data_IF_606057136173
#
_entry.id   IF_606057136173
#
_cell.length_a   1.000
_cell.length_b   1.000
_cell.length_c   1.000
_cell.angle_alpha   90.00
_cell.angle_beta   90.00
_cell.angle_gamma   90.00
#
_symmetry.space_group_name_H-M   'P 1'
#
loop_
_entity.id
_entity.type
_entity.pdbx_description
1 polymer ?
#
# COMPACT_ATOMS: atom_id res chain seq x y z
N UNK A 1 6.93 -10.75 -1.85
CA UNK A 1 6.73 -9.49 -3.08
C UNK A 1 7.50 -8.67 -2.89
N UNK A 2 8.47 -8.26 -3.77
CA UNK A 2 9.31 -7.11 -3.29
C UNK A 2 8.72 -5.52 -3.78
N UNK A 3 8.81 -5.34 -2.42
CA UNK A 3 7.86 -3.46 -2.64
C UNK A 3 8.14 -2.75 -3.27
N UNK A 4 9.51 -2.37 -3.36
CA UNK A 4 10.33 -1.34 -4.46
C UNK A 4 9.68 -1.94 -5.69
N UNK A 5 9.89 -2.81 -5.94
CA UNK A 5 9.15 -3.24 -7.01
C UNK A 5 7.58 -3.12 -7.71
N UNK A 6 7.23 -3.49 -6.65
CA UNK A 6 5.40 -3.03 -6.65
C UNK A 6 5.14 -1.58 -6.71
N UNK A 7 6.01 -1.02 -6.05
CA UNK A 7 5.57 0.56 -5.76
C UNK A 7 6.39 1.47 -7.12
N UNK A 8 7.30 0.86 -7.77
CA UNK A 8 7.75 1.14 -8.94
C UNK A 8 6.75 0.90 -10.49
N UNK A 9 6.01 -0.26 -10.30
CA UNK A 9 5.23 -0.98 -10.93
C UNK A 9 3.82 0.38 -11.02
N UNK A 10 3.64 0.61 -9.79
CA UNK A 10 2.57 1.78 -9.67
C UNK A 10 2.73 2.57 -10.20
N UNK A 11 3.99 3.33 -10.97
CA UNK A 11 4.11 4.30 -11.82
C UNK A 11 3.82 4.29 -12.70
N UNK A 12 3.35 3.39 -13.58
CA UNK A 12 2.44 2.90 -14.65
C UNK A 12 1.05 3.07 -14.84
N UNK A 13 0.43 4.11 -14.96
CA UNK A 13 -1.22 3.81 -15.51
C UNK A 13 -1.71 2.46 -15.67
N UNK A 14 -1.16 2.41 -17.17
CA UNK A 14 -1.85 0.98 -17.39
C UNK A 14 -1.80 -0.17 -16.89
N UNK A 15 -0.74 -0.30 -15.56
CA UNK A 15 -0.40 -1.44 -14.84
C UNK A 15 -1.37 -1.18 -13.86
N UNK A 16 -1.45 -0.02 -13.40
CA UNK A 16 -2.71 -0.07 -12.49
C UNK A 16 -4.17 0.13 -12.64
N UNK A 17 -4.79 0.37 -13.79
CA UNK A 17 -5.14 -0.07 -14.70
C UNK A 17 -5.97 -1.30 -15.02
N UNK A 18 -4.95 -2.19 -15.22
CA UNK A 18 -4.68 -3.86 -15.42
C UNK A 18 -5.08 -4.69 -13.79
N UNK A 19 -4.21 -3.90 -13.29
CA UNK A 19 -4.18 -4.27 -11.83
C UNK A 19 -5.91 -3.93 -11.02
N UNK A 20 -6.31 -3.25 -11.02
CA UNK A 20 -7.70 -2.61 -10.94
C UNK A 20 -9.34 -4.05 -11.66
N UNK A 21 -8.81 -3.96 -13.04
CA UNK A 21 -9.46 -4.42 -13.62
C UNK A 21 -9.60 -5.55 -12.99
N UNK A 22 -8.49 -6.69 -12.52
CA UNK A 22 -8.52 -7.96 -12.20
C UNK A 22 -8.61 -8.34 -11.05
N UNK A 23 -8.44 -6.65 -9.85
CA UNK A 23 -9.26 -7.06 -8.54
C UNK A 23 -10.19 -7.36 -8.39
N UNK A 24 -11.10 -6.31 -9.61
CA UNK A 24 -12.32 -5.81 -9.00
C UNK A 24 -13.15 -6.65 -10.35
N UNK A 25 -12.59 -7.36 -10.74
CA UNK A 25 -13.44 -8.43 -11.78
C UNK A 25 -14.25 -7.23 -12.93
N UNK A 26 -13.51 -6.11 -13.36
CA UNK A 26 -14.35 -5.08 -14.31
C UNK A 26 -13.08 -4.88 -14.99
N UNK A 27 -13.55 -5.53 -16.46
CA UNK A 27 -12.78 -5.13 -17.57
C UNK A 27 -13.06 -3.87 -18.78
N UNK A 28 -13.99 -3.48 -18.02
CA UNK A 28 -14.23 -2.10 -18.43
C UNK A 28 -14.20 -0.91 -17.57
N UNK A 29 -13.44 -1.34 -16.17
CA UNK A 29 -12.88 -0.13 -15.70
C UNK A 29 -12.08 0.93 -16.48
N UNK A 30 -12.08 2.29 -16.66
CA UNK A 30 -11.06 2.81 -16.78
C UNK A 30 -10.89 3.59 -15.89
N UNK A 31 -9.08 4.05 -15.80
CA UNK A 31 -9.10 4.91 -14.66
C UNK A 31 -8.75 6.63 -15.39
N UNK A 32 -8.64 7.41 -14.77
CA UNK A 32 -8.01 8.77 -14.89
C UNK A 32 -6.27 9.09 -14.75
N UNK A 33 -6.00 8.70 -16.06
CA UNK A 33 -4.34 8.29 -15.92
C UNK A 33 -3.77 9.86 -15.12
N UNK A 34 -3.96 10.86 -15.61
CA UNK A 34 -3.49 11.84 -14.84
C UNK A 34 -3.68 12.16 -13.78
N UNK A 35 -4.44 11.87 -12.88
CA UNK A 35 -5.13 11.74 -11.42
C UNK A 35 -3.81 10.50 -10.81
N UNK A 36 -3.30 9.88 -11.29
CA UNK A 36 -2.74 8.95 -10.72
C UNK A 36 -1.67 9.06 -9.42
N UNK A 37 -1.16 9.29 -8.55
CA UNK A 37 -0.39 9.39 -7.38
C UNK A 37 0.47 8.49 -6.81
N UNK A 38 1.30 7.90 -7.28
CA UNK A 38 2.67 6.77 -6.40
C UNK A 38 3.25 7.77 -5.88
N UNK A 39 2.94 6.86 -4.14
CA UNK A 39 4.38 7.18 -3.53
C UNK A 39 4.09 8.64 -2.74
N UNK A 40 2.12 9.17 -2.66
CA UNK A 40 1.83 10.49 -2.50
C UNK A 40 1.65 10.50 -0.70
N UNK A 41 2.16 11.38 -0.24
CA UNK A 41 2.09 11.53 1.18
C UNK A 41 1.26 12.63 1.77
N UNK A 42 -0.11 12.57 2.53
CA UNK A 42 -0.70 12.91 3.31
C UNK A 42 -0.29 13.21 4.33
N UNK A 43 -0.28 14.54 4.40
CA UNK A 43 0.33 15.22 6.26
C UNK A 43 -0.53 15.36 6.73
N UNK A 44 -0.61 14.85 8.01
CA UNK A 44 -1.74 15.19 9.06
C UNK A 44 -1.27 16.15 9.92
N UNK A 45 -1.49 17.28 10.05
CA UNK A 45 -0.27 18.21 11.50
C UNK A 45 -0.83 17.78 13.00
N UNK A 46 -1.83 16.90 12.74
CA UNK A 46 -1.90 16.45 14.75
C UNK A 46 -2.24 15.49 14.31
N UNK A 47 -2.29 14.31 13.73
CA UNK A 47 -1.77 12.99 13.80
C UNK A 47 -0.96 12.15 12.87
N UNK A 48 -1.18 10.97 12.90
CA UNK A 48 0.02 10.25 11.77
C UNK A 48 -0.46 10.52 10.67
N UNK A 49 0.50 11.41 9.12
CA UNK A 49 0.94 11.15 8.69
C UNK A 49 0.53 9.69 7.93
N UNK A 50 -0.22 9.45 6.64
CA UNK A 50 0.23 8.62 5.85
C UNK A 50 0.97 8.29 4.28
N UNK A 51 1.02 7.77 3.45
CA UNK A 51 2.10 7.71 2.53
C UNK A 51 1.09 6.52 1.72
N UNK A 52 0.23 6.93 0.61
CA UNK A 52 -0.07 5.85 -0.76
C UNK A 52 1.10 5.15 -1.12
N UNK A 53 0.79 3.84 -1.67
CA UNK A 53 1.74 3.43 -2.57
C UNK A 53 1.41 4.07 -4.15
N UNK A 54 -0.28 3.54 -4.56
CA UNK A 54 -1.16 4.16 -5.38
C UNK A 54 -2.50 4.67 -5.32
N UNK A 55 -2.30 5.63 -5.91
CA UNK A 55 -4.08 6.48 -5.24
C UNK A 55 -4.60 7.18 -6.92
N UNK A 56 -5.27 6.69 -7.73
CA UNK A 56 -5.91 7.01 -9.24
C UNK A 56 -8.00 7.16 -8.25
N UNK A 57 -8.12 8.12 -9.62
CA UNK A 57 -10.05 8.65 -10.13
C UNK A 57 -10.04 7.56 -10.86
N UNK A 58 -11.26 6.95 -10.80
CA UNK A 58 -12.08 6.27 -12.12
C UNK A 58 -12.68 7.50 -12.72
N UNK A 59 -13.22 6.70 -14.10
CA UNK A 59 -14.03 7.32 -15.12
C UNK A 59 -15.34 8.01 -14.39
N UNK A 60 -15.75 7.42 -13.27
CA UNK A 60 -17.09 7.14 -12.60
C UNK A 60 -17.29 7.84 -11.36
N UNK A 61 -16.93 9.16 -11.20
CA UNK A 61 -16.66 9.64 -9.68
C UNK A 61 -16.22 8.94 -8.61
N UNK A 62 -15.48 7.68 -8.61
CA UNK A 62 -14.11 6.83 -7.58
C UNK A 62 -13.90 7.38 -7.77
N UNK A 63 -12.76 6.76 -6.92
CA UNK A 63 -11.64 6.73 -6.34
C UNK A 63 -10.64 5.48 -5.92
N UNK A 64 -9.47 5.12 -6.08
CA UNK A 64 -8.94 4.02 -5.56
C UNK A 64 -7.68 4.04 -5.09
N UNK A 65 -7.22 3.42 -3.53
CA UNK A 65 -6.53 3.80 -3.35
C UNK A 65 -5.41 1.97 -3.09
N UNK A 66 -4.46 1.68 -3.40
CA UNK A 66 -3.91 0.63 -3.76
C UNK A 66 -3.12 0.26 -2.42
N UNK A 67 -2.42 -0.33 -1.41
CA UNK A 67 -1.81 -0.33 -0.85
C UNK A 67 -1.04 -1.71 -0.49
N UNK A 68 0.41 -1.39 -0.21
CA UNK A 68 1.13 -2.79 -0.14
C UNK A 68 1.97 -2.81 0.83
N UNK A 69 1.73 -4.27 1.31
CA UNK A 69 2.16 -4.47 2.98
C UNK A 69 2.80 -5.85 3.67
N UNK A 70 4.24 -5.79 2.94
CA UNK A 70 4.80 -7.13 3.80
C UNK A 70 5.00 -7.24 5.10
N UNK A 71 5.05 -6.93 6.17
CA UNK A 71 5.04 -6.72 7.20
C UNK A 71 3.97 -7.21 8.15
N UNK A 72 3.91 -7.99 8.92
CA UNK A 72 2.68 -8.78 10.16
C UNK A 72 3.01 -7.03 11.39
N UNK A 73 3.53 -6.72 11.43
CA UNK A 73 3.40 -5.91 12.49
C UNK A 73 2.72 -4.84 13.04
N UNK A 74 1.43 -4.90 12.74
CA UNK A 74 0.40 -3.96 12.27
C UNK A 74 -0.99 -4.22 12.28
N UNK A 75 -1.91 -3.18 12.63
CA UNK A 75 -3.64 -3.93 12.90
C UNK A 75 -4.17 -3.44 11.24
N UNK A 76 -3.68 -4.45 10.81
CA UNK A 76 -4.18 -4.47 9.19
C UNK A 76 -5.67 -3.22 8.46
N UNK A 77 -6.74 -3.53 9.16
CA UNK A 77 -8.25 -3.19 9.14
C UNK A 77 -7.85 -1.67 9.92
N UNK A 78 -7.56 -1.77 11.36
CA UNK A 78 -7.43 -0.24 11.37
C UNK A 78 -6.91 0.83 10.62
N UNK A 79 -5.49 0.21 10.44
CA UNK A 79 -4.35 1.24 9.37
C UNK A 79 -5.67 1.40 8.33
N UNK A 80 -6.17 0.44 7.33
CA UNK A 80 -7.17 0.77 6.10
C UNK A 80 -7.86 1.95 6.45
N UNK A 81 -8.91 1.75 7.73
CA UNK A 81 -9.68 2.03 8.28
C UNK A 81 -9.06 3.75 8.42
N UNK A 82 -7.87 3.88 8.95
CA UNK A 82 -7.34 5.27 9.02
C UNK A 82 -7.59 5.83 8.08
N UNK A 83 -6.53 5.06 6.68
CA UNK A 83 -6.13 6.06 6.11
C UNK A 83 -6.96 6.17 5.11
N UNK A 84 -8.79 5.60 4.43
CA UNK A 84 -9.40 5.90 4.16
C UNK A 84 -9.84 7.13 4.47
N UNK A 85 -9.95 6.76 5.80
CA UNK A 85 -10.74 8.53 6.77
C UNK A 85 -9.79 9.46 6.43
N UNK A 86 -8.47 9.87 6.25
CA UNK A 86 -7.61 10.62 6.17
C UNK A 86 -7.74 11.11 4.48
N UNK A 87 -7.80 9.70 3.70
CA UNK A 87 -7.98 10.50 2.35
C UNK A 87 -9.10 11.05 1.81
N UNK A 88 -10.40 10.46 2.41
CA UNK A 88 -11.95 11.37 2.35
C UNK A 88 -11.74 12.39 3.09
N UNK A 89 -11.12 12.48 4.22
CA UNK A 89 -11.09 14.13 4.40
C UNK A 89 -10.34 15.39 3.71
N UNK A 90 -9.38 14.49 3.15
CA UNK A 90 -8.28 15.31 2.39
C UNK A 90 -9.18 16.01 1.39
N UNK A 91 -10.49 14.99 0.33
CA UNK A 91 -11.06 15.14 -0.68
C UNK A 91 -12.01 15.90 -0.74
N UNK A 92 -12.38 16.53 0.76
CA UNK A 92 -14.00 16.87 0.72
C UNK A 92 -13.18 18.40 1.59
N UNK A 93 -13.76 19.58 0.66
CA UNK A 93 -14.04 20.68 0.66
C UNK A 93 -14.92 21.56 1.43
N UNK A 94 -14.19 22.34 2.13
CA UNK A 94 -14.93 23.47 3.17
C UNK A 94 -16.63 24.22 2.08
N UNK A 95 -17.78 23.48 2.42
CA UNK A 95 -19.34 23.26 1.39
C UNK A 95 -18.94 22.57 0.83
N UNK A 96 -18.77 21.21 0.68
CA UNK A 96 -19.26 20.47 0.12
C UNK A 96 -20.30 19.94 1.02
N UNK A 97 -21.26 18.82 0.66
CA UNK A 97 -21.86 18.36 0.90
C UNK A 97 -22.24 16.93 1.32
N UNK A 98 -22.48 16.17 2.24
CA UNK A 98 -22.27 14.71 2.27
C UNK A 98 -22.68 13.93 1.06
N UNK A 99 -23.38 14.28 0.28
CA UNK A 99 -23.84 13.79 -1.07
C UNK A 99 -22.47 13.64 -2.14
N UNK A 100 -21.55 14.83 -1.79
CA UNK A 100 -20.41 15.13 -2.77
C UNK A 100 -18.92 14.23 -2.17
N UNK A 101 -19.58 13.39 -1.01
CA UNK A 101 -18.20 13.02 -0.26
C UNK A 101 -18.19 11.87 -1.73
N UNK A 102 -17.12 11.91 -2.48
CA UNK A 102 -16.42 10.60 -3.64
C UNK A 102 -16.64 9.22 -2.80
N UNK A 103 -16.92 8.38 -3.53
CA UNK A 103 -16.62 7.08 -3.64
C UNK A 103 -15.18 6.55 -3.65
N UNK A 104 -14.99 5.55 -2.48
CA UNK A 104 -13.57 5.36 -2.17
C UNK A 104 -13.45 3.56 -2.54
N UNK A 105 -11.87 3.42 -2.90
CA UNK A 105 -11.92 1.53 -2.90
C UNK A 105 -11.08 1.43 -2.11
N UNK A 106 -10.62 1.01 -1.23
CA UNK A 106 -9.31 0.73 -0.65
C UNK A 106 -8.83 -0.94 -0.68
N UNK A 107 -7.82 -0.56 -1.81
CA UNK A 107 -7.29 -2.39 -1.86
C UNK A 107 -6.12 -2.45 -1.32
N UNK A 108 -5.74 -3.51 -0.35
CA UNK A 108 -5.19 -3.55 0.81
C UNK A 108 -4.09 -5.02 0.15
N UNK A 109 -3.20 -4.98 -0.63
CA UNK A 109 -2.43 -6.00 -0.98
C UNK A 109 -0.98 -6.89 0.20
N UNK A 110 -1.49 -8.49 1.22
CA UNK A 110 -0.78 -8.18 2.13
C UNK A 110 0.05 -9.57 1.67
N UNK A 111 0.86 -10.06 1.97
CA UNK A 111 1.90 -11.41 1.97
C UNK A 111 0.78 -12.08 3.02
N UNK A 112 0.12 -11.39 4.26
CA UNK A 112 0.18 -12.40 4.87
C UNK A 112 -1.65 -12.31 5.22
N UNK A 113 -2.59 -13.50 5.13
CA UNK A 113 -3.63 -14.20 5.33
C UNK A 113 -4.24 -12.97 6.70
N UNK A 114 -4.64 -11.42 6.48
CA UNK A 114 -5.46 -11.02 7.45
C UNK A 114 -6.27 -11.65 8.25
N UNK A 115 -7.33 -12.25 7.09
CA UNK A 115 -8.31 -13.00 8.04
C UNK A 115 -8.36 -14.39 8.54
N UNK A 116 -7.01 -15.24 7.57
CA UNK A 116 -7.25 -16.67 8.45
C UNK A 116 -8.04 -17.65 7.70
N UNK A 117 -8.33 -17.55 6.65
CA UNK A 117 -9.39 -17.83 5.57
C UNK A 117 -9.03 -18.76 4.22
N UNK A 118 -7.67 -18.63 3.65
CA UNK A 118 -6.94 -19.16 3.17
C UNK A 118 -7.70 -18.92 1.62
N UNK A 119 -8.16 -17.17 1.58
CA UNK A 119 -8.85 -16.87 0.58
C UNK A 119 -7.66 -16.13 -0.15
N UNK A 120 -7.73 -16.08 -1.71
CA UNK A 120 -6.83 -14.69 -2.18
C UNK A 120 -7.30 -13.07 -2.34
N UNK A 121 -8.76 -13.26 -2.04
CA UNK A 121 -9.72 -12.00 -1.91
C UNK A 121 -10.23 -12.04 -0.56
N UNK A 122 -10.81 -10.85 -0.13
CA UNK A 122 -11.92 -10.80 0.65
C UNK A 122 -12.03 -9.45 0.58
N UNK A 123 -13.79 -9.49 0.12
CA UNK A 123 -14.34 -8.25 0.40
C UNK A 123 -14.93 -7.02 1.89
N UNK A 124 -14.67 -6.17 2.04
CA UNK A 124 -14.88 -5.46 3.58
C UNK A 124 -16.25 -4.86 3.53
N UNK A 125 -17.56 -4.93 4.06
CA UNK A 125 -18.48 -4.41 3.84
C UNK A 125 -19.24 -4.20 4.77
N UNK A 126 -19.89 -2.54 5.24
CA UNK A 126 -20.73 -2.90 6.29
C UNK A 126 -21.88 -3.08 6.40
N UNK A 127 -22.44 -3.76 7.35
CA UNK A 127 -23.70 -4.50 7.44
C UNK A 127 -24.42 -4.18 8.53
N UNK A 128 -26.44 -3.81 8.54
CA UNK A 128 -27.14 -3.91 9.43
C UNK A 128 -27.32 -4.97 10.07
N UNK A 129 -26.58 -5.07 11.27
CA UNK A 129 -26.40 -6.86 12.18
C UNK A 129 -28.11 -7.11 12.32
N UNK A 130 -29.01 -6.32 12.30
CA UNK A 130 -30.32 -6.78 12.92
C UNK A 130 -30.76 -7.60 11.29
N UNK A 131 -30.74 -7.09 10.53
CA UNK A 131 -31.57 -7.34 8.92
C UNK A 131 -30.47 -8.15 8.22
N UNK A 132 -28.92 -8.06 8.33
CA UNK A 132 -28.30 -9.01 7.33
C UNK A 132 -28.11 -8.30 6.19
N UNK A 133 -29.09 -6.70 6.22
CA UNK A 133 -28.84 -6.23 4.89
C UNK A 133 -27.36 -5.12 4.87
N UNK A 134 -26.82 -5.14 3.06
CA UNK A 134 -25.88 -4.57 3.17
C UNK A 134 -25.80 -2.95 3.11
N UNK A 135 -24.79 -2.20 3.74
CA UNK A 135 -25.02 -0.65 3.77
C UNK A 135 -23.65 -0.12 2.84
N UNK A 136 -23.87 0.16 1.91
CA UNK A 136 -23.02 1.38 0.76
C UNK A 136 -23.38 2.67 1.42
N UNK A 137 -22.02 3.00 1.89
CA UNK A 137 -21.64 4.46 2.71
C UNK A 137 -20.64 4.66 1.81
N UNK A 138 -20.16 4.04 0.44
CA UNK A 138 -19.25 4.67 -0.50
C UNK A 138 -17.88 4.46 -0.22
N UNK A 139 -17.91 3.57 0.87
CA UNK A 139 -16.84 3.17 1.18
C UNK A 139 -16.35 1.56 1.39
N UNK A 140 -15.32 0.64 0.08
CA UNK A 140 -15.15 -0.23 -0.01
C UNK A 140 -13.85 -0.51 0.08
N UNK A 141 -13.61 -1.70 0.68
CA UNK A 141 -12.46 -2.34 1.41
C UNK A 141 -12.08 -3.92 0.61
N UNK A 142 -11.08 -3.87 0.11
CA UNK A 142 -10.64 -4.95 -0.48
C UNK A 142 -9.37 -5.85 -0.40
N UNK A 143 -9.23 -6.91 0.45
CA UNK A 143 -8.38 -7.45 0.96
C UNK A 143 -7.85 -8.01 -0.10
N UNK A 144 -6.28 -8.20 -0.54
CA UNK A 144 -5.26 -9.19 -1.68
C UNK A 144 -4.60 -10.26 -0.31
N UNK A 145 -4.74 -11.50 -0.30
CA UNK A 145 -3.76 -12.05 0.22
C UNK A 145 -3.07 -12.97 -0.83
N UNK A 146 -1.55 -12.74 -1.11
CA UNK A 146 -0.92 -12.99 -1.86
C UNK A 146 -0.23 -14.34 -1.74
N UNK A 147 -0.08 -15.23 -0.45
CA UNK A 147 0.15 -16.68 -0.26
C UNK A 147 -0.59 -17.74 -0.40
N UNK A 148 -2.17 -16.94 -0.95
CA UNK A 148 -2.87 -17.91 -1.08
C UNK A 148 -3.07 -18.50 -2.48
N UNK A 149 -3.12 -19.69 -2.79
CA UNK A 149 -3.73 -20.61 -4.45
C UNK A 149 -4.68 -20.78 -4.74
N UNK A 150 -5.52 -20.10 -4.60
CA UNK A 150 -6.97 -20.52 -5.10
C UNK A 150 -7.52 -20.64 -6.40
N UNK A 151 -6.54 -20.69 -7.58
CA UNK A 151 -6.19 -20.54 -8.64
C UNK A 151 -7.35 -19.49 -9.39
N UNK A 152 -7.17 -18.62 -8.71
CA UNK A 152 -8.23 -17.33 -9.26
C UNK A 152 -7.38 -16.40 -10.22
N UNK A 153 -7.94 -15.58 -10.86
CA UNK A 153 -7.22 -14.85 -11.75
C UNK A 153 -6.11 -13.25 -11.11
N UNK A 154 -6.46 -13.33 -10.02
CA UNK A 154 -5.54 -12.41 -9.16
C UNK A 154 -4.93 -13.34 -8.55
N UNK A 155 -5.07 -14.18 -8.02
CA UNK A 155 -3.73 -15.25 -7.15
C UNK A 155 -2.89 -15.47 -7.79
N UNK A 156 -3.22 -15.44 -9.70
CA UNK A 156 -1.86 -15.61 -10.46
C UNK A 156 -1.34 -14.63 -11.01
N UNK A 157 -2.04 -13.54 -10.85
CA UNK A 157 -1.14 -12.03 -11.07
C UNK A 157 -0.07 -11.68 -9.79
N UNK A 158 -1.18 -12.00 -8.47
CA UNK A 158 0.21 -12.16 -7.63
C UNK A 158 1.26 -12.72 -7.72
N UNK A 159 0.80 -13.82 -8.40
CA UNK A 159 1.94 -14.92 -8.21
C UNK A 159 3.29 -13.96 -9.28
N UNK A 160 3.04 -13.58 -9.90
CA UNK A 160 3.84 -12.90 -10.49
C UNK A 160 5.37 -11.84 -10.27
N UNK A 161 4.33 -11.56 -9.11
CA UNK A 161 5.38 -10.49 -8.05
C UNK A 161 6.79 -11.36 -7.47
N UNK A 162 6.55 -12.91 -7.64
CA UNK A 162 7.42 -13.46 -7.05
C UNK A 162 8.37 -14.55 -7.90
N UNK A 163 8.35 -13.87 -9.39
CA UNK A 163 8.74 -14.92 -10.76
C UNK A 163 9.99 -13.85 -10.30
N UNK A 164 11.13 -14.54 -11.11
CA UNK A 164 12.58 -13.27 -11.89
C UNK A 164 12.07 -13.22 -12.92
N UNK A 165 11.76 -14.00 -13.79
CA UNK A 165 11.63 -13.51 -15.49
C UNK A 165 9.55 -13.98 -15.56
N UNK A 166 9.23 -13.09 -16.05
CA UNK A 166 8.20 -13.47 -16.81
C UNK A 166 7.45 -14.10 -18.13
N UNK A 167 6.80 -15.08 -18.77
CA UNK A 167 7.10 -15.91 -19.50
C UNK A 167 6.10 -15.61 -20.77
N UNK A 168 6.06 -16.43 -21.93
CA UNK A 168 5.03 -15.66 -22.89
C UNK A 168 3.43 -15.95 -22.55
N UNK A 169 3.17 -17.10 -21.38
CA UNK A 169 1.85 -16.66 -20.63
C UNK A 169 1.50 -15.89 -20.14
N UNK A 170 2.61 -15.64 -18.82
CA UNK A 170 2.60 -13.92 -18.64
C UNK A 170 1.56 -13.28 -18.94
N UNK A 171 2.85 -12.63 -20.34
CA UNK A 171 2.28 -11.82 -21.18
C UNK A 171 0.84 -12.04 -21.77
N UNK A 172 0.65 -12.71 -22.17
CA UNK A 172 -0.80 -12.96 -23.06
C UNK A 172 -1.70 -12.89 -21.79
N UNK A 173 -1.61 -13.15 -20.56
CA UNK A 173 -2.71 -13.15 -19.56
C UNK A 173 -2.63 -11.57 -19.14
N UNK A 174 -1.52 -11.14 -18.73
CA UNK A 174 -1.22 -9.72 -18.18
C UNK A 174 -0.31 -8.89 -18.64
N UNK A 175 -0.73 -8.26 -19.85
CA UNK A 175 0.13 -7.43 -21.21
C UNK A 175 0.81 -6.72 -20.47
N UNK A 176 0.08 -5.25 -19.34
CA UNK A 176 0.57 -4.34 -19.24
C UNK A 176 1.87 -4.74 -18.31
N UNK A 177 1.54 -5.46 -16.99
CA UNK A 177 2.14 -6.01 -16.05
C UNK A 177 3.58 -6.82 -16.38
N UNK A 178 3.15 -7.24 -17.50
CA UNK A 178 4.64 -8.15 -18.25
C UNK A 178 5.41 -7.01 -18.93
N UNK A 179 4.67 -5.73 -19.30
CA UNK A 179 5.40 -4.82 -20.70
C UNK A 179 5.45 -4.30 -19.20
N UNK A 180 5.30 -3.60 -18.07
CA UNK A 180 5.81 -2.75 -17.00
C UNK A 180 7.30 -3.36 -16.34
N UNK A 181 6.64 -4.56 -15.82
CA UNK A 181 7.57 -5.64 -15.29
C UNK A 181 8.98 -5.67 -16.14
N UNK A 182 9.18 -5.99 -17.42
CA UNK A 182 10.31 -6.28 -18.19
C UNK A 182 10.72 -4.91 -18.23
N UNK A 183 10.02 -3.89 -18.61
CA UNK A 183 10.95 -2.75 -18.77
C UNK A 183 11.44 -2.26 -17.55
N UNK A 184 10.88 -2.50 -16.15
CA UNK A 184 12.12 -1.85 -15.20
C UNK A 184 12.99 -3.01 -14.74
N UNK A 185 12.93 -3.79 -15.24
CA UNK A 185 13.83 -4.98 -15.19
C UNK A 185 15.31 -4.68 -16.68
N UNK A 186 14.69 -4.14 -17.44
CA UNK A 186 16.06 -4.22 -18.30
C UNK A 186 16.82 -2.13 -18.43
N UNK A 187 16.19 -1.82 -17.54
CA UNK A 187 16.35 -0.14 -17.02
C UNK A 187 17.54 -0.79 -15.97
N UNK A 188 18.81 -0.16 -16.39
CA UNK A 188 20.07 -0.73 -15.74
C UNK A 188 19.94 0.65 -14.68
N UNK A 189 19.73 2.06 -14.75
CA UNK A 189 18.71 3.26 -13.78
C UNK A 189 17.96 2.63 -12.72
N UNK A 190 16.67 2.46 -13.59
CA UNK A 190 15.51 1.88 -12.46
C UNK A 190 16.17 0.60 -11.23
N UNK A 191 16.68 -0.33 -12.37
CA UNK A 191 17.87 -1.74 -11.32
C UNK A 191 18.39 -0.48 -10.53
N UNK A 192 19.68 0.32 -10.51
CA UNK A 192 19.87 0.81 -9.24
C UNK A 192 19.64 1.71 -8.48
N UNK A 193 18.35 2.45 -8.70
CA UNK A 193 17.31 2.93 -8.27
C UNK A 193 16.43 2.37 -6.99
N UNK A 194 16.44 0.88 -7.74
CA UNK A 194 15.28 0.05 -7.08
C UNK A 194 16.84 -0.75 -5.99
N UNK A 195 17.51 -0.81 -5.90
CA UNK A 195 18.99 -1.00 -5.36
C UNK A 195 18.97 -0.05 -3.92
N UNK A 196 18.84 1.18 -4.43
CA UNK A 196 19.25 2.23 -3.50
C UNK A 196 17.90 2.35 -2.72
N UNK A 197 17.00 2.22 -2.88
CA UNK A 197 15.62 2.05 -2.37
C UNK A 197 15.55 1.27 -1.26
N UNK A 198 16.24 -0.14 -1.75
CA UNK A 198 15.72 -1.88 -1.31
C UNK A 198 16.60 -1.01 0.31
N UNK A 199 17.90 -1.17 -0.01
CA UNK A 199 18.99 -0.62 0.83
C UNK A 199 18.72 0.36 1.95
N UNK A 200 18.02 1.52 1.64
CA UNK A 200 17.26 2.83 2.20
C UNK A 200 16.61 2.01 3.05
N UNK A 201 15.48 1.09 2.56
CA UNK A 201 14.26 0.23 3.41
C UNK A 201 15.07 -0.02 4.11
N UNK A 202 15.54 -1.43 3.79
CA UNK A 202 16.69 -2.09 4.85
C UNK A 202 17.27 -1.77 5.73
N UNK A 203 17.87 -0.50 5.84
CA UNK A 203 18.22 0.51 6.91
C UNK A 203 17.16 1.30 8.07
N UNK A 204 16.39 1.59 6.94
CA UNK A 204 15.16 2.04 8.24
C UNK A 204 14.63 1.41 8.74
N UNK A 205 14.16 0.06 8.43
CA UNK A 205 13.80 -1.20 9.23
C UNK A 205 14.62 -1.78 10.10
N UNK A 206 15.99 -1.91 10.00
CA UNK A 206 16.99 -2.04 10.85
C UNK A 206 16.66 -0.75 12.07
N UNK A 207 17.07 0.29 11.67
CA UNK A 207 16.54 1.55 12.75
C UNK A 207 15.20 1.67 13.69
N UNK A 208 13.92 0.85 12.85
CA UNK A 208 12.76 0.89 13.55
C UNK A 208 12.98 -0.26 15.05
N UNK A 209 13.64 -1.20 14.27
CA UNK A 209 13.82 -2.58 15.37
C UNK A 209 15.16 -1.97 16.01
N UNK A 210 15.59 -1.60 16.18
CA UNK A 210 16.67 -0.54 17.13
C UNK A 210 15.91 -0.17 18.24
N UNK A 211 15.05 1.01 17.95
CA UNK A 211 14.08 2.00 18.73
C UNK A 211 13.90 1.56 19.35
N UNK A 212 12.55 0.65 18.78
CA UNK A 212 11.90 -0.65 19.53
C UNK A 212 12.32 -1.16 20.55
N UNK A 213 13.23 -1.45 20.24
CA UNK A 213 14.48 -2.55 21.39
C UNK A 213 15.11 -1.88 22.53
N UNK A 214 14.78 -0.84 22.34
CA UNK A 214 15.98 -0.03 23.32
C UNK A 214 14.90 0.36 24.18
N UNK A 215 13.99 0.79 23.73
CA UNK A 215 12.31 1.03 24.44
C UNK A 215 11.80 0.50 25.28
N UNK A 216 11.25 -0.93 24.58
CA UNK A 216 11.05 -2.25 25.05
C UNK A 216 12.31 -2.46 26.39
N UNK A 217 13.46 -2.12 26.23
CA UNK A 217 14.30 -2.31 27.53
C UNK A 217 14.31 -0.70 28.35
N UNK A 218 13.93 -0.20 28.31
CA UNK A 218 13.39 0.96 28.81
C UNK A 218 14.24 2.07 29.01
N UNK A 219 15.06 2.26 27.99
CA UNK A 219 15.92 3.49 28.14
C UNK A 219 15.21 4.42 27.19
N UNK A 220 15.36 5.48 28.06
CA UNK A 220 15.31 7.03 27.89
C UNK A 220 15.25 7.75 26.72
N UNK A 221 14.19 8.37 25.95
CA UNK A 221 14.33 8.99 24.28
C UNK A 221 15.65 9.53 24.10
N UNK A 222 16.43 10.04 24.90
CA UNK A 222 17.94 10.82 24.78
C UNK A 222 18.84 9.64 24.73
N UNK A 223 18.70 8.57 25.27
CA UNK A 223 19.20 7.34 25.00
C UNK A 223 19.28 6.72 23.78
N UNK A 224 18.09 6.53 23.27
CA UNK A 224 17.78 5.84 22.59
C UNK A 224 18.12 6.48 21.03
N UNK A 225 17.66 8.01 20.63
CA UNK A 225 18.52 8.51 19.79
C UNK A 225 20.06 8.39 19.75
N UNK A 226 20.64 8.69 20.65
CA UNK A 226 22.26 8.65 20.66
C UNK A 226 22.67 7.43 20.41
N UNK A 227 22.26 6.39 21.16
CA UNK A 227 22.68 5.09 20.07
C UNK A 227 22.08 4.55 18.82
N UNK A 228 21.20 5.29 18.38
CA UNK A 228 20.77 5.43 17.01
C UNK A 228 21.56 5.87 15.97
N UNK A 229 22.21 7.22 16.55
CA UNK A 229 22.71 8.38 15.74
C UNK A 229 24.45 7.18 15.51
N UNK A 230 24.93 6.69 16.72
CA UNK A 230 26.11 6.20 16.83
C UNK A 230 25.95 4.95 15.67
N UNK A 231 24.84 4.22 16.09
CA UNK A 231 25.02 2.41 14.80
C UNK A 231 24.77 2.94 13.82
N UNK A 232 24.18 3.94 13.22
CA UNK A 232 23.36 3.79 11.52
C UNK A 232 24.17 5.25 10.90
N UNK A 233 24.98 6.03 11.61
CA UNK A 233 25.80 7.30 11.29
C UNK A 233 24.60 8.44 10.87
N UNK A 234 23.70 8.37 11.37
CA UNK A 234 22.88 9.44 11.37
C UNK A 234 22.67 10.90 11.94
N UNK A 235 22.47 11.56 11.58
CA UNK A 235 21.94 13.00 11.94
C UNK A 235 20.65 12.73 13.35
N UNK A 236 21.29 13.70 14.44
CA UNK A 236 20.03 13.97 15.10
C UNK A 236 18.44 14.23 14.97
N UNK A 237 18.43 14.97 13.48
CA UNK A 237 17.20 15.30 13.28
C UNK A 237 16.56 14.13 12.39
N UNK A 238 17.37 13.29 12.35
CA UNK A 238 17.34 11.95 11.35
C UNK A 238 16.75 11.31 12.34
N UNK A 239 17.75 10.68 13.54
CA UNK A 239 17.53 10.13 14.23
C UNK A 239 15.87 10.42 15.30
N UNK A 240 15.71 11.36 15.69
CA UNK A 240 14.01 12.30 16.03
C UNK A 240 13.07 11.82 14.80
N UNK A 241 13.47 12.09 14.00
CA UNK A 241 12.18 11.62 13.09
C UNK A 241 11.91 10.10 12.91
N UNK A 242 13.02 9.64 13.03
CA UNK A 242 12.96 7.68 13.04
C UNK A 242 12.28 7.67 14.21
N UNK A 243 12.86 8.21 15.33
CA UNK A 243 12.02 8.05 16.89
C UNK A 243 10.39 8.17 16.99
N UNK A 244 10.08 9.22 16.22
CA UNK A 244 8.98 10.08 16.60
C UNK A 244 8.05 8.84 15.57
N UNK A 245 8.49 8.28 14.12
CA UNK A 245 7.56 7.80 13.34
C UNK A 245 7.31 6.61 13.90
N UNK A 246 8.21 5.49 14.57
CA UNK A 246 8.11 4.54 15.33
C UNK A 246 6.58 4.70 16.79
N UNK A 247 6.70 6.02 17.23
CA UNK A 247 6.06 6.08 18.36
C UNK A 247 4.74 7.02 18.15
N UNK A 248 4.86 7.39 17.19
CA UNK A 248 3.54 8.14 16.69
C UNK A 248 2.67 6.86 15.90
N UNK A 249 3.33 5.90 16.02
CA UNK A 249 2.90 4.86 15.21
C UNK A 249 2.46 4.04 16.28
N UNK A 250 2.24 4.29 17.94
CA UNK A 250 1.55 3.28 19.04
C UNK A 250 0.21 4.75 19.23
#
# INVERSE_FOLDING_TARGET
>A
MDDVMFESMCQSPEFVEELLQIILNDSKLRIKSETLMAQKSIRNLRGRSIRMDAYVEGQEDNAFNVEVQKSDNCNHVKRVRYNASLITAQRTEPGDTFEDVQSLCMIYISEKDIFHKQRTLYHVQNTIIETGDLVDNGLKEIYVNTEAQDNTKVATLMGLFHKKELDNLDKKLFPNTYTQFTKLKNDNREVARMCDKIQNYAKKEAIYNVIEVLDRNGFSKKKIIKATMDQFHITTEEAESYYDDVFITK
#
